data_IF_519464857090
#
_entry.id   IF_519464857090
#
_cell.length_a   1.000
_cell.length_b   1.000
_cell.length_c   1.000
_cell.angle_alpha   90.00
_cell.angle_beta   90.00
_cell.angle_gamma   90.00
#
_symmetry.space_group_name_H-M   'P 1'
#
loop_
_entity.id
_entity.type
_entity.pdbx_description
1 polymer ?
#
# COMPACT_ATOMS: atom_id res chain seq x y z
N UNK A 1 -64.49 31.76 -1.64
CA UNK A 1 -64.59 30.89 0.31
C UNK A 1 -64.38 29.40 -0.33
N UNK A 2 -63.18 29.00 0.18
CA UNK A 2 -62.39 27.17 0.24
C UNK A 2 -63.46 26.97 0.64
N UNK A 3 -64.05 26.18 -0.13
CA UNK A 3 -65.16 25.05 -0.12
C UNK A 3 -64.63 23.44 1.05
N UNK A 4 -63.78 23.70 0.84
CA UNK A 4 -62.97 22.43 1.74
C UNK A 4 -61.84 22.83 2.81
N UNK A 5 -61.91 23.39 3.78
CA UNK A 5 -61.08 23.61 4.98
C UNK A 5 -60.04 22.72 5.16
N UNK A 6 -60.13 21.36 5.25
CA UNK A 6 -59.30 20.01 5.73
C UNK A 6 -58.58 19.90 4.48
N UNK A 7 -58.57 20.49 3.22
CA UNK A 7 -57.78 20.05 1.87
C UNK A 7 -57.42 21.11 1.94
N UNK A 8 -57.32 22.32 2.30
CA UNK A 8 -56.69 23.23 2.07
C UNK A 8 -55.48 23.13 3.03
N UNK A 9 -55.78 22.88 4.51
CA UNK A 9 -54.51 22.53 5.11
C UNK A 9 -53.93 21.41 5.24
N UNK A 10 -54.25 20.33 4.36
CA UNK A 10 -53.68 19.04 4.35
C UNK A 10 -52.53 19.88 2.93
N UNK A 11 -52.74 20.37 1.92
CA UNK A 11 -52.04 21.31 1.04
C UNK A 11 -51.39 21.69 1.47
N UNK A 12 -51.13 22.84 2.31
CA UNK A 12 -50.43 23.65 2.88
C UNK A 12 -49.31 22.74 3.96
N UNK A 13 -49.63 21.98 4.37
CA UNK A 13 -48.83 21.03 5.35
C UNK A 13 -47.74 20.36 4.71
N UNK A 14 -48.03 19.37 3.28
CA UNK A 14 -47.76 19.13 2.19
C UNK A 14 -46.18 19.90 1.33
N UNK A 15 -46.84 21.39 1.40
CA UNK A 15 -45.79 22.24 0.76
C UNK A 15 -45.04 22.63 1.31
N UNK A 16 -45.37 22.61 3.26
CA UNK A 16 -44.17 23.24 3.92
C UNK A 16 -43.30 22.17 4.18
N UNK A 17 -43.70 20.82 4.14
CA UNK A 17 -42.93 19.53 4.26
C UNK A 17 -42.08 19.67 3.17
N UNK A 18 -42.74 19.90 1.64
CA UNK A 18 -41.45 20.07 0.70
C UNK A 18 -40.61 21.04 0.60
N UNK A 19 -40.61 22.44 0.75
CA UNK A 19 -40.14 23.93 1.33
C UNK A 19 -39.29 23.11 2.11
N UNK A 20 -39.47 22.14 3.32
CA UNK A 20 -38.02 22.18 4.66
C UNK A 20 -37.16 21.25 3.92
N UNK A 21 -37.74 20.07 2.76
CA UNK A 21 -36.73 19.28 2.45
C UNK A 21 -35.94 19.78 1.33
N UNK A 22 -36.54 20.51 0.91
CA UNK A 22 -35.44 21.61 -0.60
C UNK A 22 -34.66 22.43 -0.08
N UNK A 23 -35.06 23.09 1.38
CA UNK A 23 -33.90 23.67 2.39
C UNK A 23 -33.34 22.85 2.59
N UNK A 24 -33.15 21.56 3.31
CA UNK A 24 -32.27 20.72 3.74
C UNK A 24 -31.27 20.55 2.58
N UNK A 25 -31.96 19.88 1.50
CA UNK A 25 -31.49 19.49 0.68
C UNK A 25 -30.27 20.14 -0.12
N UNK A 26 -30.39 22.01 -0.20
CA UNK A 26 -29.56 22.38 -0.54
C UNK A 26 -28.58 22.82 0.44
N UNK A 27 -29.16 23.03 1.78
CA UNK A 27 -28.04 23.11 2.94
C UNK A 27 -26.83 21.64 2.59
N UNK A 28 -27.13 20.86 2.80
CA UNK A 28 -26.84 19.78 2.47
C UNK A 28 -25.58 19.44 1.10
N UNK A 29 -26.60 19.93 -0.10
CA UNK A 29 -25.57 20.44 -1.38
C UNK A 29 -24.58 21.58 -1.00
N UNK A 30 -24.75 22.38 -0.42
CA UNK A 30 -23.82 23.73 -0.11
C UNK A 30 -22.45 23.00 0.64
N UNK A 31 -23.12 22.30 1.86
CA UNK A 31 -21.84 21.53 2.54
C UNK A 31 -21.06 20.54 2.41
N UNK A 32 -21.63 19.26 1.35
CA UNK A 32 -21.14 18.57 0.72
C UNK A 32 -20.76 19.02 -1.02
N UNK A 33 -20.90 20.59 -1.35
CA UNK A 33 -21.03 20.42 -2.97
C UNK A 33 -19.73 20.00 -3.27
N UNK A 34 -18.70 19.99 -2.83
CA UNK A 34 -17.16 19.52 -3.40
C UNK A 34 -17.23 18.12 -3.61
N UNK A 35 -17.50 17.26 -2.36
CA UNK A 35 -17.00 15.87 -2.15
C UNK A 35 -17.93 15.60 -3.14
N UNK A 36 -19.42 15.80 -3.15
CA UNK A 36 -20.81 15.58 -4.48
C UNK A 36 -19.97 15.35 -5.86
N UNK A 37 -19.01 16.73 -6.01
CA UNK A 37 -18.89 16.79 -7.29
C UNK A 37 -17.32 16.12 -7.41
N UNK A 38 -17.13 15.35 -6.03
CA UNK A 38 -15.82 14.46 -6.61
C UNK A 38 -16.28 13.36 -6.86
N UNK A 39 -17.28 12.71 -6.05
CA UNK A 39 -17.80 11.63 -5.83
C UNK A 39 -18.92 11.30 -7.23
N UNK A 40 -19.70 12.72 -7.63
CA UNK A 40 -20.31 12.20 -8.95
C UNK A 40 -20.14 12.82 -10.57
N UNK A 41 -18.76 13.07 -9.82
CA UNK A 41 -17.92 13.54 -11.59
C UNK A 41 -18.94 14.49 -12.32
N UNK A 42 -19.27 15.90 -11.35
CA UNK A 42 -19.54 17.04 -11.98
C UNK A 42 -18.29 17.71 -12.92
N UNK A 43 -18.57 17.33 -13.96
CA UNK A 43 -17.25 18.05 -15.00
C UNK A 43 -18.24 19.19 -15.53
N UNK A 44 -17.70 20.25 -14.70
CA UNK A 44 -18.09 21.63 -14.79
C UNK A 44 -18.31 21.61 -16.22
N UNK A 45 -19.12 21.83 -16.77
CA UNK A 45 -20.02 22.19 -18.15
C UNK A 45 -19.67 23.07 -19.19
N UNK A 46 -17.78 23.06 -19.42
CA UNK A 46 -17.46 23.33 -20.45
C UNK A 46 -17.51 22.03 -21.60
N UNK A 47 -18.61 21.20 -21.95
CA UNK A 47 -18.86 20.68 -22.72
C UNK A 47 -19.60 22.11 -23.95
N UNK A 48 -18.49 23.24 -23.98
CA UNK A 48 -19.08 23.84 -25.10
C UNK A 48 -17.69 24.35 -26.01
N UNK A 49 -17.08 23.07 -25.87
CA UNK A 49 -15.87 23.48 -26.91
C UNK A 49 -15.79 22.12 -27.37
N UNK A 50 -16.52 21.72 -28.86
CA UNK A 50 -15.59 20.51 -29.50
C UNK A 50 -14.20 21.36 -29.34
N UNK A 51 -13.51 20.64 -28.88
CA UNK A 51 -11.75 20.34 -28.99
C UNK A 51 -11.77 19.64 -30.05
N UNK A 52 -12.06 20.56 -31.34
CA UNK A 52 -11.48 19.87 -32.69
C UNK A 52 -10.45 19.76 -32.48
N UNK A 53 -9.92 18.45 -32.84
CA UNK A 53 -8.50 17.81 -32.84
C UNK A 53 -7.41 19.28 -33.24
N UNK A 54 -6.81 19.20 -32.63
CA UNK A 54 -5.07 19.59 -32.52
C UNK A 54 -4.79 21.15 -33.28
N UNK A 55 -5.88 21.77 -33.70
CA UNK A 55 -5.83 23.20 -33.88
C UNK A 55 -5.60 24.18 -33.34
N UNK A 56 -6.48 24.17 -32.29
CA UNK A 56 -7.26 25.57 -31.20
C UNK A 56 -6.41 25.31 -29.91
N UNK A 57 -5.32 24.18 -29.66
CA UNK A 57 -4.50 24.44 -28.31
C UNK A 57 -3.37 25.01 -28.81
N UNK A 58 -3.32 26.54 -28.41
CA UNK A 58 -2.36 27.51 -28.70
C UNK A 58 -1.29 27.08 -27.72
N UNK A 59 -1.51 26.38 -26.81
CA UNK A 59 -0.69 26.26 -25.60
C UNK A 59 0.17 24.90 -25.02
N UNK A 60 -0.38 23.71 -25.80
CA UNK A 60 0.19 22.29 -25.57
C UNK A 60 -0.30 21.58 -27.17
N UNK A 61 0.93 21.13 -27.68
CA UNK A 61 0.93 20.13 -28.76
C UNK A 61 1.69 19.07 -28.04
N UNK A 62 0.81 17.52 -27.97
CA UNK A 62 1.52 16.42 -27.40
C UNK A 62 2.57 15.88 -28.83
N UNK A 63 4.09 16.01 -28.43
CA UNK A 63 5.14 15.33 -29.15
C UNK A 63 5.06 13.91 -29.31
N UNK A 64 3.84 12.99 -28.40
CA UNK A 64 3.67 11.94 -28.32
C UNK A 64 2.42 11.44 -28.98
N UNK A 65 2.10 10.33 -29.99
CA UNK A 65 1.22 9.37 -29.73
C UNK A 65 0.85 8.53 -28.26
N UNK A 66 -0.53 8.18 -28.16
CA UNK A 66 -0.86 7.42 -27.32
C UNK A 66 0.26 6.52 -26.58
N UNK A 67 0.42 5.36 -27.63
CA UNK A 67 1.14 4.69 -27.81
C UNK A 67 2.60 4.61 -27.18
N UNK A 68 2.89 5.83 -27.85
CA UNK A 68 4.61 6.42 -27.66
C UNK A 68 4.15 6.91 -25.97
N UNK A 69 3.53 8.02 -25.72
CA UNK A 69 3.29 8.39 -24.25
C UNK A 69 3.00 7.04 -23.05
N UNK A 70 2.28 6.19 -23.20
CA UNK A 70 2.48 4.77 -22.42
C UNK A 70 3.86 4.29 -22.51
N UNK A 71 4.64 3.99 -23.56
CA UNK A 71 5.54 3.08 -23.12
C UNK A 71 6.75 3.84 -22.68
N UNK A 72 6.55 5.40 -23.12
CA UNK A 72 7.70 6.30 -22.21
C UNK A 72 7.37 5.99 -20.23
N UNK A 73 5.55 6.49 -20.31
CA UNK A 73 5.43 6.21 -18.73
C UNK A 73 5.88 5.05 -18.62
N UNK A 74 5.64 3.92 -19.12
CA UNK A 74 6.43 2.47 -18.41
C UNK A 74 7.51 2.47 -18.30
N UNK A 75 8.54 2.92 -18.92
CA UNK A 75 10.04 2.88 -19.31
C UNK A 75 10.33 3.55 -18.19
N UNK A 76 9.99 5.05 -18.18
CA UNK A 76 10.23 5.92 -16.53
C UNK A 76 9.73 5.24 -15.41
N UNK A 77 8.54 4.72 -15.11
CA UNK A 77 8.12 4.38 -14.22
C UNK A 77 9.30 3.04 -13.47
N UNK A 78 9.57 2.26 -15.03
CA UNK A 78 10.53 1.38 -14.12
C UNK A 78 12.29 2.08 -13.71
N UNK A 79 12.21 3.01 -14.79
CA UNK A 79 13.43 3.42 -14.03
C UNK A 79 13.65 3.81 -12.80
N UNK A 80 12.16 4.72 -12.08
CA UNK A 80 11.80 5.17 -11.03
C UNK A 80 12.05 4.52 -10.17
N UNK A 81 11.96 3.42 -10.09
CA UNK A 81 11.24 1.74 -9.72
C UNK A 81 12.72 1.17 -9.06
N UNK A 82 13.89 1.32 -10.20
CA UNK A 82 15.17 0.79 -9.97
C UNK A 82 15.96 1.82 -9.23
N UNK A 83 16.07 2.87 -9.92
CA UNK A 83 17.07 4.05 -9.18
C UNK A 83 16.19 4.20 -7.73
N UNK A 84 15.47 4.21 -7.70
CA UNK A 84 14.70 4.27 -6.27
C UNK A 84 14.62 3.34 -5.43
N UNK A 85 14.66 1.78 -5.55
CA UNK A 85 15.44 1.20 -4.79
C UNK A 85 16.29 1.50 -3.57
N UNK A 86 16.38 1.00 -2.50
CA UNK A 86 16.96 1.11 -1.58
C UNK A 86 17.75 -0.11 -1.01
N UNK A 87 19.25 -0.85 -1.04
CA UNK A 87 19.76 -1.21 -0.84
C UNK A 87 20.07 -1.18 0.83
N UNK A 88 19.47 -1.64 1.55
CA UNK A 88 19.62 -1.35 2.71
C UNK A 88 20.59 -2.30 3.54
N UNK A 89 20.67 -3.99 3.49
CA UNK A 89 21.85 -4.69 3.54
C UNK A 89 22.02 -5.70 2.58
N UNK A 90 23.47 -6.22 2.75
CA UNK A 90 23.65 -7.27 1.60
C UNK A 90 24.90 -8.21 1.99
N UNK A 91 24.85 -9.30 2.89
CA UNK A 91 25.80 -9.61 3.45
C UNK A 91 26.64 -10.80 3.03
N UNK A 92 27.41 -10.61 2.53
CA UNK A 92 28.59 -12.05 1.99
C UNK A 92 28.02 -11.61 1.07
N UNK A 93 27.52 -10.40 0.11
CA UNK A 93 27.23 -10.49 -1.44
C UNK A 93 25.89 -11.72 -2.24
N UNK A 94 25.15 -11.39 -1.10
CA UNK A 94 23.88 -12.49 -1.24
C UNK A 94 23.58 -11.96 -2.63
N UNK A 95 23.40 -10.49 -2.74
CA UNK A 95 22.56 -10.06 -3.88
C UNK A 95 24.06 -9.64 -4.90
N UNK A 96 24.08 -9.79 -6.26
CA UNK A 96 22.99 -10.42 -7.37
C UNK A 96 22.28 -11.70 -6.76
N UNK A 97 21.47 -12.34 -7.00
CA UNK A 97 21.02 -13.56 -7.28
C UNK A 97 21.28 -14.43 -8.34
N UNK A 98 21.77 -15.41 -8.38
CA UNK A 98 21.98 -16.36 -9.54
C UNK A 98 20.66 -16.39 -10.48
N UNK A 99 21.39 -16.33 -11.94
CA UNK A 99 20.17 -16.41 -12.75
C UNK A 99 20.01 -17.94 -12.99
N UNK A 100 18.20 -17.64 -13.04
CA UNK A 100 17.80 -19.25 -13.15
C UNK A 100 17.15 -19.61 -11.86
N UNK A 101 18.25 -19.21 -10.11
CA UNK A 101 17.51 -19.29 -8.87
C UNK A 101 16.58 -19.84 -8.67
N UNK A 102 16.01 -20.53 -7.84
CA UNK A 102 14.66 -21.03 -7.86
C UNK A 102 14.42 -20.06 -6.65
N UNK A 103 13.26 -19.69 -6.13
CA UNK A 103 12.38 -18.42 -5.33
C UNK A 103 11.00 -19.13 -4.85
N UNK A 104 11.01 -19.26 -3.49
CA UNK A 104 9.84 -19.52 -2.90
C UNK A 104 9.47 -18.10 -2.30
N UNK A 105 8.72 -17.46 -2.58
CA UNK A 105 8.01 -15.95 -2.43
C UNK A 105 6.91 -15.98 -1.20
N UNK A 106 7.46 -15.48 0.18
CA UNK A 106 6.35 -15.72 1.43
C UNK A 106 5.36 -14.47 1.48
N UNK A 107 4.83 -13.84 2.28
CA UNK A 107 3.83 -13.45 2.96
C UNK A 107 2.96 -12.76 1.65
N UNK A 108 1.55 -12.26 2.32
CA UNK A 108 0.74 -11.49 2.00
C UNK A 108 1.09 -10.28 1.07
N UNK A 109 1.91 -9.65 1.51
CA UNK A 109 2.29 -8.34 0.93
C UNK A 109 3.12 -8.54 -0.03
N UNK A 110 3.40 -9.85 -0.68
CA UNK A 110 3.64 -10.50 -1.84
C UNK A 110 2.81 -10.38 -2.92
N UNK A 111 1.49 -10.93 -2.43
CA UNK A 111 0.56 -11.11 -3.71
C UNK A 111 -0.32 -9.36 -3.49
N UNK A 112 -0.12 -9.15 -2.61
CA UNK A 112 -1.10 -7.63 -2.24
C UNK A 112 0.17 -6.44 -2.33
N UNK A 113 1.04 -6.16 -3.13
CA UNK A 113 1.97 -5.09 -3.46
C UNK A 113 1.87 -3.45 -3.30
N UNK A 114 2.05 -2.82 -2.96
CA UNK A 114 1.80 -1.52 -2.55
C UNK A 114 2.27 -0.94 -4.03
N UNK A 115 1.59 -0.43 -5.09
CA UNK A 115 1.47 0.04 -5.92
C UNK A 115 1.22 1.95 -6.10
N UNK A 116 0.51 2.11 -4.43
CA UNK A 116 0.22 3.37 -4.28
C UNK A 116 0.04 3.39 -2.99
N UNK A 117 -0.32 4.87 -2.64
CA UNK A 117 -0.53 5.29 -1.36
C UNK A 117 -2.40 4.52 -1.56
N UNK A 118 -2.72 5.00 -0.39
CA UNK A 118 -4.40 5.10 -0.29
C UNK A 118 -4.96 6.51 -0.52
N UNK A 119 -6.54 6.26 -0.63
CA UNK A 119 -6.90 8.08 -0.17
C UNK A 119 -7.15 8.36 -1.37
N UNK A 120 -7.35 9.49 -1.82
CA UNK A 120 -7.46 10.36 -3.20
C UNK A 120 -6.58 9.80 -4.02
N UNK A 121 -5.23 9.59 -4.28
CA UNK A 121 -4.28 9.07 -4.56
C UNK A 121 -4.01 7.82 -5.34
N UNK A 122 -5.24 6.71 -4.38
CA UNK A 122 -5.36 5.87 -4.90
C UNK A 122 -5.81 5.57 -6.45
N UNK A 123 -4.67 4.56 -7.14
CA UNK A 123 -5.02 4.33 -8.71
C UNK A 123 -6.09 2.95 -8.54
N UNK A 124 -6.81 2.71 -9.53
CA UNK A 124 -7.99 1.32 -9.43
C UNK A 124 -7.18 0.88 -9.95
N UNK A 125 -6.78 -0.72 -9.86
CA UNK A 125 -6.22 -2.28 -9.71
C UNK A 125 -7.25 -2.60 -11.92
N UNK A 126 -8.49 -1.92 -11.25
CA UNK A 126 -9.43 -2.66 -12.53
C UNK A 126 -9.06 -2.28 -13.52
N UNK A 127 -8.85 -1.26 -13.78
CA UNK A 127 -8.07 -0.86 -15.45
C UNK A 127 -6.66 -0.55 -15.84
N UNK A 128 -5.66 -0.86 -14.71
CA UNK A 128 -4.57 -1.16 -15.43
C UNK A 128 -3.90 -2.65 -15.06
N UNK A 129 -3.23 -3.02 -15.95
CA UNK A 129 -2.53 -4.99 -15.83
C UNK A 129 -1.57 -4.07 -15.50
N UNK A 130 -1.21 -4.59 -13.85
CA UNK A 130 0.02 -4.37 -13.32
C UNK A 130 0.84 -5.47 -13.29
N UNK A 131 1.98 -5.60 -12.91
CA UNK A 131 3.17 -6.19 -12.55
C UNK A 131 3.13 -6.56 -11.11
N UNK A 132 3.07 -8.50 -11.13
CA UNK A 132 3.51 -8.84 -9.99
C UNK A 132 4.52 -8.99 -9.54
N UNK A 133 4.99 -10.01 -7.98
CA UNK A 133 6.18 -10.26 -7.59
C UNK A 133 6.75 -11.26 -8.69
N UNK A 134 5.49 -12.26 -8.61
CA UNK A 134 6.25 -13.72 -9.55
C UNK A 134 6.30 -13.04 -11.00
N UNK A 135 5.73 -12.16 -11.40
CA UNK A 135 5.67 -11.81 -12.50
C UNK A 135 7.05 -11.36 -13.56
N UNK A 136 7.06 -10.10 -12.52
CA UNK A 136 8.79 -9.67 -12.32
C UNK A 136 9.91 -10.57 -11.54
N UNK A 137 9.68 -11.49 -11.12
CA UNK A 137 10.87 -12.48 -10.79
C UNK A 137 10.99 -13.51 -12.27
N UNK A 138 9.97 -13.84 -12.98
CA UNK A 138 9.92 -14.45 -13.72
C UNK A 138 10.58 -14.21 -15.29
N UNK A 139 10.23 -12.46 -15.39
CA UNK A 139 10.89 -12.15 -16.45
C UNK A 139 12.20 -11.51 -16.11
N UNK A 140 12.95 -11.85 -15.15
CA UNK A 140 14.49 -11.89 -14.54
C UNK A 140 14.68 -12.69 -14.94
N UNK A 141 14.15 -13.94 -14.95
CA UNK A 141 14.67 -15.51 -15.06
C UNK A 141 14.37 -16.77 -13.88
N UNK A 142 13.99 -15.85 -12.88
CA UNK A 142 13.70 -16.87 -12.01
C UNK A 142 12.60 -18.06 -11.40
N UNK A 143 13.19 -19.43 -11.11
CA UNK A 143 12.55 -20.34 -11.12
C UNK A 143 11.26 -20.02 -10.26
N UNK A 144 9.69 -19.29 -10.13
CA UNK A 144 9.36 -19.62 -8.73
C UNK A 144 8.61 -20.62 -8.19
N UNK A 145 8.21 -20.60 -6.91
CA UNK A 145 7.27 -21.91 -6.22
C UNK A 145 5.99 -21.50 -6.46
N UNK A 146 5.43 -21.80 -7.61
CA UNK A 146 4.36 -21.61 -7.64
C UNK A 146 3.65 -22.19 -6.40
N UNK A 147 3.33 -23.43 -6.12
CA UNK A 147 2.37 -23.88 -5.20
C UNK A 147 2.41 -22.90 -4.04
N UNK A 148 3.69 -22.33 -2.78
CA UNK A 148 3.57 -21.40 -2.29
C UNK A 148 2.71 -19.78 -2.82
N UNK A 149 3.28 -19.67 -3.95
CA UNK A 149 2.45 -18.28 -4.50
C UNK A 149 1.19 -18.59 -4.92
N UNK A 150 0.62 -19.64 -5.40
CA UNK A 150 -0.75 -19.79 -5.43
C UNK A 150 -2.02 -20.21 -4.01
N UNK A 151 -0.80 -20.96 -3.16
CA UNK A 151 -1.61 -20.79 -2.07
C UNK A 151 -1.49 -19.17 -0.94
N UNK A 152 -0.94 -18.47 -1.05
CA UNK A 152 -0.90 -16.98 -0.85
C UNK A 152 -1.80 -16.10 -1.74
N UNK A 153 -1.69 -16.20 -3.15
CA UNK A 153 -3.04 -16.21 -3.69
C UNK A 153 -4.07 -16.27 -3.67
N UNK A 154 -4.27 -17.36 -2.65
CA UNK A 154 -5.71 -18.18 -2.90
C UNK A 154 -6.50 -18.54 -1.22
N UNK A 155 -5.74 -17.94 -0.45
CA UNK A 155 -5.94 -17.69 0.88
C UNK A 155 -7.46 -16.84 1.36
N UNK A 156 -7.32 -15.96 0.45
CA UNK A 156 -8.09 -14.98 1.25
C UNK A 156 -8.13 -14.01 1.61
N UNK A 157 -6.53 -14.03 2.07
CA UNK A 157 -6.72 -12.78 3.44
C UNK A 157 -6.10 -11.59 2.60
N UNK A 158 -6.93 -10.85 3.26
CA UNK A 158 -6.32 -9.52 2.56
C UNK A 158 -5.73 -8.26 3.51
N UNK A 159 -5.07 -7.81 3.27
CA UNK A 159 -4.69 -6.19 4.88
C UNK A 159 -5.43 -5.38 4.83
N UNK A 160 -5.95 -4.73 6.00
CA UNK A 160 -6.32 -3.72 5.81
C UNK A 160 -6.16 -2.44 5.23
N UNK A 161 -7.27 -2.03 5.11
CA UNK A 161 -7.12 -0.31 3.56
C UNK A 161 -6.64 0.76 4.38
N UNK A 162 -6.25 0.74 5.72
CA UNK A 162 -5.42 1.70 6.23
C UNK A 162 -5.73 2.55 6.02
N UNK A 163 -5.80 4.27 6.00
CA UNK A 163 -6.67 5.46 5.68
C UNK A 163 -7.59 5.38 5.18
N UNK A 164 -7.93 5.06 4.04
CA UNK A 164 -9.31 4.90 3.23
C UNK A 164 -10.38 4.14 3.91
N UNK A 165 -10.37 2.70 4.77
CA UNK A 165 -11.31 1.96 5.25
C UNK A 165 -10.86 2.00 6.68
N UNK A 166 -9.81 3.00 7.52
CA UNK A 166 -9.48 2.97 9.16
C UNK A 166 -9.29 1.49 9.53
N UNK A 167 -9.14 0.44 8.81
CA UNK A 167 -8.69 -0.99 8.98
C UNK A 167 -6.82 -0.79 9.12
N UNK A 168 -6.20 -1.22 9.75
CA UNK A 168 -4.74 -1.29 10.22
C UNK A 168 -4.68 -2.44 10.12
N UNK A 169 -5.30 -3.90 10.22
CA UNK A 169 -4.81 -4.97 9.81
C UNK A 169 -3.67 -5.32 9.06
N UNK A 170 -2.82 -5.75 9.20
CA UNK A 170 -1.86 -6.77 8.72
C UNK A 170 -2.21 -8.04 8.32
N UNK A 171 -2.82 -8.43 8.53
CA UNK A 171 -3.48 -10.29 8.37
C UNK A 171 -2.16 -10.84 8.05
N UNK A 172 -1.00 -11.25 8.33
CA UNK A 172 -0.32 -12.32 7.42
C UNK A 172 -0.35 -13.49 8.01
N UNK A 173 -0.14 -14.15 7.75
CA UNK A 173 -0.36 -15.65 8.15
C UNK A 173 1.24 -16.20 8.43
N UNK A 174 0.93 -16.88 9.57
CA UNK A 174 2.04 -17.42 10.46
C UNK A 174 2.39 -19.05 9.96
N UNK A 175 4.16 -19.00 10.10
CA UNK A 175 4.82 -19.89 9.70
C UNK A 175 3.94 -20.89 9.23
N UNK A 176 2.90 -21.73 10.76
CA UNK A 176 2.93 -22.59 10.74
C UNK A 176 1.35 -23.33 9.88
N UNK A 177 0.89 -21.78 9.47
CA UNK A 177 -0.72 -21.65 9.25
C UNK A 177 -0.35 -21.54 7.49
N UNK A 178 0.97 -21.53 7.30
CA UNK A 178 1.66 -21.51 5.31
C UNK A 178 1.89 -23.36 5.19
N UNK A 179 2.92 -23.71 6.29
CA UNK A 179 2.88 -24.98 5.99
C UNK A 179 2.02 -25.87 5.97
N UNK A 180 0.79 -25.84 6.72
CA UNK A 180 -0.40 -26.48 6.73
C UNK A 180 -0.81 -26.07 5.46
N UNK A 181 -1.15 -24.85 5.07
CA UNK A 181 -1.75 -24.67 3.61
C UNK A 181 -1.17 -25.21 2.37
N UNK A 182 0.39 -25.34 2.79
CA UNK A 182 1.08 -26.05 1.62
C UNK A 182 1.55 -27.10 1.15
N UNK A 183 0.47 -28.15 2.28
CA UNK A 183 1.35 -29.82 2.85
C UNK A 183 2.36 -29.80 3.01
N UNK A 184 3.07 -28.96 3.87
CA UNK A 184 4.44 -29.46 4.51
C UNK A 184 5.67 -28.79 4.06
N UNK A 185 6.90 -28.51 4.64
CA UNK A 185 8.09 -28.27 4.18
C UNK A 185 8.62 -29.05 3.10
N UNK A 186 7.84 -30.11 2.54
CA UNK A 186 8.05 -31.03 1.22
C UNK A 186 7.37 -29.78 -0.18
N UNK A 187 6.70 -28.72 0.22
CA UNK A 187 6.67 -28.13 -1.09
C UNK A 187 7.63 -26.83 -1.44
N UNK A 188 8.52 -27.12 -0.69
CA UNK A 188 9.73 -26.32 -0.83
C UNK A 188 10.99 -26.62 -1.76
N UNK A 189 10.71 -28.41 -1.95
CA UNK A 189 11.36 -29.25 -2.27
C UNK A 189 11.61 -29.13 -3.87
N UNK A 190 13.49 -28.52 -4.40
CA UNK A 190 13.89 -27.88 -5.21
C UNK A 190 13.71 -26.04 -5.68
N UNK A 191 13.38 -25.59 -4.51
CA UNK A 191 12.78 -24.16 -4.41
C UNK A 191 13.91 -23.59 -3.63
N UNK A 192 14.80 -24.24 -3.00
CA UNK A 192 15.75 -23.59 -1.72
C UNK A 192 16.46 -22.37 -1.68
N UNK A 193 16.63 -22.10 -3.19
CA UNK A 193 17.81 -21.19 -3.10
C UNK A 193 17.81 -20.09 -2.79
N UNK A 194 16.34 -19.43 -2.97
CA UNK A 194 16.47 -18.43 -2.05
C UNK A 194 14.48 -18.44 -1.22
N UNK A 195 14.58 -17.98 -0.28
CA UNK A 195 13.81 -17.02 0.39
C UNK A 195 12.94 -15.65 0.46
N UNK A 196 12.29 -15.14 -0.75
CA UNK A 196 11.80 -14.04 -0.88
C UNK A 196 10.57 -13.78 0.08
N UNK A 197 10.90 -13.11 0.95
CA UNK A 197 9.39 -12.11 2.12
C UNK A 197 9.44 -10.37 2.15
N UNK A 198 8.22 -10.49 1.78
CA UNK A 198 7.86 -9.22 1.17
C UNK A 198 7.20 -8.53 2.43
N UNK A 199 7.65 -7.86 3.27
CA UNK A 199 7.07 -6.68 4.24
C UNK A 199 6.53 -5.49 3.84
N UNK A 200 4.55 -5.34 3.76
CA UNK A 200 4.01 -4.46 3.52
C UNK A 200 3.45 -3.33 4.79
N UNK A 201 3.59 -2.23 4.50
CA UNK A 201 2.72 -1.58 5.28
C UNK A 201 2.01 -0.13 4.30
N UNK A 202 0.67 -0.26 4.12
CA UNK A 202 -0.15 1.02 3.42
C UNK A 202 0.29 2.01 4.39
N UNK A 203 -0.17 3.17 3.91
CA UNK A 203 -0.07 4.86 4.02
C UNK A 203 -1.26 5.36 3.25
N UNK A 204 -1.20 6.50 3.21
CA UNK A 204 -1.92 7.33 2.63
C UNK A 204 -2.39 8.91 3.08
N UNK A 205 -3.02 9.30 2.30
CA UNK A 205 -4.19 10.66 2.98
C UNK A 205 -5.48 9.53 3.55
N UNK A 206 -5.95 10.63 4.58
CA UNK A 206 -7.01 10.52 5.45
C UNK A 206 -7.78 10.22 6.54
N UNK A 207 -6.10 9.40 7.31
CA UNK A 207 -6.22 9.12 8.82
C UNK A 207 -4.56 8.78 8.99
N UNK A 208 -4.78 9.04 10.38
CA UNK A 208 -3.30 9.27 10.98
C UNK A 208 -3.32 7.50 10.78
N UNK A 209 -1.83 7.32 11.02
CA UNK A 209 -1.42 5.61 11.37
C UNK A 209 -1.93 5.02 12.95
N UNK A 210 -2.78 4.25 13.22
CA UNK A 210 -3.28 3.54 14.57
C UNK A 210 -1.85 3.74 15.27
N UNK A 211 -2.45 4.20 16.41
CA UNK A 211 -1.12 4.06 17.70
C UNK A 211 -1.03 3.37 18.45
N UNK A 212 -1.95 2.11 18.16
CA UNK A 212 -2.17 0.60 19.07
C UNK A 212 -2.75 -0.27 18.20
N UNK A 213 -2.63 -1.69 18.36
CA UNK A 213 -3.08 -2.84 17.35
C UNK A 213 -3.86 -3.37 17.88
N UNK A 214 -4.27 -3.22 18.89
CA UNK A 214 -5.04 -3.95 20.21
C UNK A 214 -6.59 -4.12 19.05
N UNK A 215 -6.57 -3.15 18.08
CA UNK A 215 -8.13 -3.39 17.40
C UNK A 215 -7.85 -4.15 16.25
N UNK A 216 -6.27 -4.29 15.79
CA UNK A 216 -5.74 -4.82 14.47
C UNK A 216 -5.13 -5.85 14.66
N UNK A 217 -5.57 -6.82 15.14
CA UNK A 217 -5.40 -8.63 15.24
C UNK A 217 -3.44 -8.23 16.32
N UNK A 218 -3.32 -7.20 16.65
CA UNK A 218 -2.09 -7.03 17.67
C UNK A 218 -2.50 -6.76 18.74
N UNK A 219 -1.39 -6.01 19.71
CA UNK A 219 -1.43 -5.87 21.30
C UNK A 219 -2.12 -4.28 21.58
N UNK A 220 -1.73 -4.07 22.26
CA UNK A 220 -1.92 -3.01 22.94
C UNK A 220 -0.62 -1.89 22.95
N UNK A 221 0.06 -2.42 23.04
CA UNK A 221 1.94 -1.94 22.92
C UNK A 221 2.54 -2.00 21.68
N UNK A 222 2.13 -2.38 20.24
CA UNK A 222 2.09 -2.75 19.68
C UNK A 222 1.99 -1.52 18.41
N UNK A 223 2.94 -1.07 17.22
CA UNK A 223 2.76 -0.10 16.28
C UNK A 223 2.34 -0.73 15.27
N UNK A 224 2.16 -0.07 14.01
CA UNK A 224 1.20 -0.58 13.08
C UNK A 224 2.76 -0.42 12.02
N UNK A 225 3.90 0.38 12.53
CA UNK A 225 5.06 0.48 12.14
C UNK A 225 5.98 -0.77 12.72
N UNK A 226 5.69 -1.82 13.62
CA UNK A 226 6.39 -2.89 13.57
C UNK A 226 6.04 -3.82 13.32
N UNK A 227 7.24 -5.63 13.07
CA UNK A 227 6.51 -6.27 12.52
C UNK A 227 4.90 -6.84 13.64
N UNK A 228 4.19 -7.88 12.64
CA UNK A 228 3.76 -8.73 13.66
C UNK A 228 4.30 -9.81 14.12
N UNK A 229 3.44 -10.76 15.03
CA UNK A 229 4.02 -11.68 15.37
C UNK A 229 4.42 -13.13 14.30
N UNK A 230 3.12 -12.77 13.44
CA UNK A 230 3.44 -13.76 12.40
C UNK A 230 4.12 -13.86 11.11
N UNK A 231 4.70 -11.96 10.78
CA UNK A 231 5.79 -11.91 9.93
C UNK A 231 7.27 -12.54 11.00
N UNK A 232 7.10 -12.26 12.25
CA UNK A 232 8.53 -12.24 13.60
C UNK A 232 8.98 -13.79 12.69
N UNK A 233 7.19 -14.63 12.55
CA UNK A 233 7.86 -16.01 12.98
C UNK A 233 7.80 -16.69 11.72
N UNK A 234 7.70 -15.98 11.02
CA UNK A 234 8.14 -16.00 8.99
C UNK A 234 9.83 -16.20 9.12
N UNK A 235 9.88 -15.00 9.31
CA UNK A 235 11.62 -14.69 9.59
C UNK A 235 12.42 -15.80 10.39
N UNK A 236 11.75 -16.07 11.57
CA UNK A 236 12.14 -16.89 12.53
C UNK A 236 12.93 -18.53 11.66
N UNK A 237 11.67 -18.84 11.02
CA UNK A 237 11.27 -20.37 10.76
C UNK A 237 11.97 -20.36 9.19
N UNK A 238 12.16 -19.39 8.06
CA UNK A 238 12.51 -19.68 7.17
C UNK A 238 14.22 -20.31 7.34
N UNK A 239 15.02 -19.87 7.06
CA UNK A 239 16.64 -20.21 7.40
C UNK A 239 16.03 -21.93 7.79
N UNK A 240 15.53 -22.17 9.52
CA UNK A 240 15.24 -23.65 9.28
C UNK A 240 15.07 -24.64 8.48
N UNK A 241 14.15 -23.97 7.32
CA UNK A 241 13.40 -24.70 6.57
C UNK A 241 14.76 -24.99 5.01
N UNK A 242 15.54 -24.53 5.62
CA UNK A 242 16.75 -25.02 4.76
C UNK A 242 17.48 -24.39 3.37
N UNK A 243 16.53 -22.88 3.38
CA UNK A 243 16.80 -21.91 2.22
C UNK A 243 18.13 -21.55 2.56
N UNK A 244 19.24 -21.44 1.30
CA UNK A 244 20.03 -20.94 1.40
C UNK A 244 20.49 -19.78 1.59
N UNK A 245 19.70 -18.45 1.05
CA UNK A 245 19.48 -17.19 0.65
C UNK A 245 18.33 -16.64 1.63
N UNK A 246 18.13 -15.92 2.25
CA UNK A 246 16.82 -15.29 3.05
C UNK A 246 17.13 -13.66 2.27
N UNK A 247 16.22 -12.75 1.44
CA UNK A 247 15.98 -11.77 0.90
C UNK A 247 14.77 -11.32 1.32
N UNK A 248 14.85 -10.18 2.18
CA UNK A 248 13.16 -9.20 2.63
C UNK A 248 13.43 -7.87 1.32
N UNK A 249 12.08 -7.74 1.08
CA UNK A 249 11.72 -7.08 0.65
C UNK A 249 10.77 -5.89 1.34
N UNK A 250 11.08 -4.90 1.82
CA UNK A 250 10.34 -3.65 2.42
C UNK A 250 9.35 -2.73 1.49
N UNK A 251 7.78 -3.23 1.27
CA UNK A 251 7.08 -2.32 0.45
C UNK A 251 6.51 -1.79 1.42
N UNK A 252 6.58 -0.01 1.37
CA UNK A 252 5.77 0.97 2.65
C UNK A 252 5.96 2.17 1.68
N UNK A 253 4.92 2.93 2.00
CA UNK A 253 5.07 4.77 2.14
C UNK A 253 5.38 4.98 3.43
N UNK A 254 5.66 4.47 4.67
CA UNK A 254 5.83 4.51 6.15
C UNK A 254 7.56 4.55 6.03
N UNK A 255 8.07 4.78 6.77
CA UNK A 255 9.81 4.61 7.96
C UNK A 255 8.92 3.20 8.80
N UNK A 256 9.31 2.15 8.47
CA UNK A 256 8.75 0.96 9.71
C UNK A 256 10.14 0.76 10.84
N UNK A 257 9.76 0.11 11.90
CA UNK A 257 10.97 -0.51 12.49
C UNK A 257 11.82 -1.66 12.03
N UNK A 258 13.19 -1.17 12.13
CA UNK A 258 14.00 -1.99 11.81
C UNK A 258 15.25 -3.05 12.12
N UNK A 259 14.52 -3.31 13.66
CA UNK A 259 15.29 -3.86 14.40
C UNK A 259 14.95 -5.15 13.75
N UNK A 260 14.77 -5.99 13.10
CA UNK A 260 14.66 -6.86 12.66
C UNK A 260 15.94 -7.54 11.58
N UNK A 261 16.13 -6.53 11.35
CA UNK A 261 17.55 -6.76 10.32
C UNK A 261 18.69 -7.47 11.05
N UNK A 262 18.54 -6.75 12.75
CA UNK A 262 19.57 -7.46 13.69
C UNK A 262 19.24 -8.50 14.25
N UNK A 263 17.88 -9.02 14.43
CA UNK A 263 17.75 -10.21 15.02
C UNK A 263 17.29 -11.40 14.56
N UNK A 264 16.91 -11.51 13.62
CA UNK A 264 17.15 -12.93 12.15
C UNK A 264 17.87 -12.69 11.36
N UNK A 265 18.04 -14.00 10.77
CA UNK A 265 19.58 -14.23 9.46
C UNK A 265 18.86 -13.76 8.02
N UNK A 266 18.87 -12.86 7.87
CA UNK A 266 18.67 -11.96 6.64
C UNK A 266 19.96 -12.10 6.01
N UNK A 267 19.77 -12.07 4.97
CA UNK A 267 20.90 -12.16 4.11
C UNK A 267 21.23 -10.96 3.24
N UNK A 268 20.12 -10.26 2.16
CA UNK A 268 20.06 -9.02 2.32
C UNK A 268 18.20 -8.45 2.50
N UNK A 269 18.41 -7.24 2.27
CA UNK A 269 16.90 -5.95 2.14
C UNK A 269 17.19 -5.12 1.38
N UNK A 270 16.38 -4.88 0.73
CA UNK A 270 15.59 -3.72 0.04
C UNK A 270 14.57 -2.77 0.67
N UNK A 271 14.80 -1.93 0.49
CA UNK A 271 13.44 -0.92 0.59
C UNK A 271 13.18 -0.62 -1.06
N UNK A 272 11.68 -0.80 -1.12
CA UNK A 272 11.12 -0.54 -2.20
C UNK A 272 9.83 0.21 -2.20
N UNK A 273 9.09 1.71 -2.29
CA UNK A 273 8.24 2.13 -2.01
C UNK A 273 7.33 1.18 -3.30
N UNK A 274 6.00 2.63 -2.94
CA UNK A 274 5.24 2.38 -4.03
C UNK A 274 5.50 2.80 -5.40
N UNK A 275 5.40 1.01 -6.45
CA UNK A 275 5.95 1.41 -7.41
C UNK A 275 5.53 1.92 -8.78
N UNK A 276 3.50 2.43 -8.09
CA UNK A 276 3.01 2.40 -9.62
C UNK A 276 2.36 1.17 -10.31
N UNK A 277 1.99 1.34 -11.08
CA UNK A 277 1.79 0.02 -11.91
C UNK A 277 2.66 -1.07 -12.32
N UNK A 278 3.93 -0.37 -12.67
CA UNK A 278 4.62 -0.80 -13.88
C UNK A 278 6.03 -0.87 -12.87
N UNK A 279 6.02 -0.30 -12.06
CA UNK A 279 7.87 0.29 -11.54
C UNK A 279 8.08 -1.33 -10.91
N UNK A 280 7.27 -2.23 -10.39
CA UNK A 280 7.77 -3.35 -9.84
C UNK A 280 8.48 -4.18 -11.06
N UNK A 281 8.33 -4.18 -12.04
CA UNK A 281 9.04 -4.94 -13.23
C UNK A 281 10.61 -4.94 -12.94
N UNK A 282 11.24 -3.49 -11.77
CA UNK A 282 12.17 -3.37 -11.59
C UNK A 282 12.55 -4.39 -10.39
N UNK A 283 12.24 -4.86 -9.89
CA UNK A 283 12.49 -6.07 -8.61
C UNK A 283 13.60 -7.25 -8.95
N UNK A 284 12.80 -7.86 -10.02
CA UNK A 284 13.44 -8.88 -11.17
C UNK A 284 14.88 -8.43 -10.98
N UNK A 285 15.09 -7.07 -11.72
CA UNK A 285 16.16 -7.04 -12.56
C UNK A 285 16.79 -6.34 -11.96
N UNK A 286 16.75 -5.80 -10.68
CA UNK A 286 17.30 -5.47 -9.52
C UNK A 286 17.54 -6.77 -8.50
N UNK A 287 17.05 -7.74 -8.26
CA UNK A 287 17.75 -8.69 -7.77
C UNK A 287 18.68 -9.78 -8.79
N UNK A 288 18.42 -9.83 -9.77
CA UNK A 288 19.26 -10.81 -10.43
C UNK A 288 20.61 -9.99 -11.20
N UNK A 289 20.67 -8.60 -10.41
CA UNK A 289 21.81 -7.97 -10.55
C UNK A 289 22.36 -6.50 -12.43
N UNK A 290 20.93 -6.92 -12.94
CA UNK A 290 21.02 -6.25 -14.67
C UNK A 290 21.07 -4.68 -13.86
N UNK A 291 20.12 -4.42 -12.84
CA UNK A 291 20.24 -2.70 -12.60
C UNK A 291 20.60 -3.05 -11.18
N UNK A 292 21.27 -1.40 -11.01
CA UNK A 292 22.17 -1.29 -9.49
C UNK A 292 20.94 -0.78 -8.73
N UNK A 293 20.41 -1.40 -7.66
CA UNK A 293 20.02 -0.15 -6.53
C UNK A 293 20.60 0.73 -6.16
N UNK A 294 20.50 2.22 -6.72
CA UNK A 294 21.12 3.51 -5.90
C UNK A 294 19.82 4.21 -5.31
N UNK A 295 19.18 4.23 -4.76
CA UNK A 295 18.10 4.86 -3.87
C UNK A 295 18.89 5.25 -2.38
N UNK A 296 18.50 6.14 -2.26
CA UNK A 296 18.99 6.44 -0.64
C UNK A 296 17.26 6.63 0.49
N UNK A 297 17.96 6.56 1.36
CA UNK A 297 16.92 6.90 2.42
C UNK A 297 17.03 8.17 2.66
N UNK A 298 15.60 8.63 2.80
CA UNK A 298 14.98 10.38 2.69
C UNK A 298 14.86 10.65 4.50
N UNK A 299 15.01 9.63 5.48
CA UNK A 299 14.66 9.53 6.65
C UNK A 299 15.54 8.30 7.58
N UNK A 300 15.31 8.84 8.31
CA UNK A 300 16.49 7.49 9.74
C UNK A 300 15.23 6.80 10.17
N UNK A 301 15.85 5.54 9.46
CA UNK A 301 14.97 4.42 9.86
C UNK A 301 15.52 3.87 11.30
N UNK A 302 14.42 3.67 11.79
CA UNK A 302 14.87 3.43 13.85
C UNK A 302 14.33 2.31 14.09
N UNK A 303 14.98 1.43 15.49
CA UNK A 303 14.73 0.08 15.95
C UNK A 303 13.41 0.29 17.00
N UNK A 304 12.73 1.17 17.64
CA UNK A 304 11.48 1.45 18.04
C UNK A 304 11.17 3.08 17.72
N UNK A 305 10.20 3.09 17.33
CA UNK A 305 9.53 4.46 16.93
C UNK A 305 9.30 5.11 17.87
N UNK A 306 9.26 4.56 19.39
CA UNK A 306 8.83 5.19 20.09
C UNK A 306 9.55 5.77 21.34
N UNK A 307 10.90 5.53 20.40
CA UNK A 307 12.02 6.21 21.21
C UNK A 307 12.38 7.45 20.52
N UNK A 308 11.26 7.93 19.77
CA UNK A 308 11.54 9.41 19.03
C UNK A 308 10.23 10.02 19.88
N UNK A 309 10.00 11.21 20.53
CA UNK A 309 9.68 11.81 21.52
C UNK A 309 8.50 12.36 20.50
N UNK A 310 8.63 12.74 18.56
CA UNK A 310 7.33 13.08 18.12
C UNK A 310 6.24 11.72 17.71
N UNK A 311 6.73 10.74 18.02
CA UNK A 311 5.87 9.52 17.81
C UNK A 311 5.53 9.17 19.28
N UNK A 312 5.83 9.43 20.13
CA UNK A 312 4.90 9.04 21.53
C UNK A 312 3.76 10.26 22.06
N UNK A 313 3.80 11.08 20.71
CA UNK A 313 2.91 11.74 20.55
C UNK A 313 1.94 11.96 19.89
N UNK A 314 2.12 11.05 18.86
CA UNK A 314 1.99 10.59 17.59
C UNK A 314 0.10 10.16 17.70
N UNK A 315 -0.77 10.81 17.14
CA UNK A 315 -2.07 10.51 17.33
C UNK A 315 -3.09 11.28 18.31
N UNK A 316 -2.27 12.01 19.00
CA UNK A 316 -3.11 12.83 20.10
C UNK A 316 -2.47 13.60 20.52
N UNK A 317 -3.69 14.30 19.16
CA UNK A 317 -3.47 16.25 19.33
C UNK A 317 -4.29 16.37 20.43
N UNK A 318 -4.64 15.86 21.38
CA UNK A 318 -5.23 16.03 22.81
C UNK A 318 -3.98 16.52 23.69
N UNK A 319 -3.04 17.23 23.38
CA UNK A 319 -2.26 17.35 24.95
C UNK A 319 -2.78 17.42 26.11
N UNK A 320 -2.80 16.43 27.16
CA UNK A 320 -3.12 16.30 28.18
C UNK A 320 -2.18 16.06 29.41
N UNK A 321 -2.39 16.35 30.65
CA UNK A 321 -1.53 15.93 31.46
C UNK A 321 -1.96 14.37 32.50
N UNK A 322 -1.24 13.67 32.85
CA UNK A 322 -1.72 12.89 33.74
C UNK A 322 -3.04 12.67 34.21
N UNK A 323 -3.60 14.37 34.59
CA UNK A 323 -5.07 13.86 35.30
C UNK A 323 -5.98 14.38 33.98
N UNK A 324 -5.57 13.75 32.73
CA UNK A 324 -7.01 14.49 31.58
C UNK A 324 -6.95 15.84 31.36
N UNK A 325 -6.31 16.85 32.17
CA UNK A 325 -6.43 18.20 31.62
C UNK A 325 -5.99 18.59 30.19
N UNK A 326 -6.27 19.23 28.99
CA UNK A 326 -5.85 19.82 28.25
C UNK A 326 -4.39 21.03 28.77
N UNK A 327 -3.13 20.54 27.92
CA UNK A 327 -2.20 21.22 28.26
C UNK A 327 -1.79 21.87 26.78
N UNK A 328 -1.06 23.08 26.64
CA UNK A 328 -0.36 23.48 25.72
C UNK A 328 0.74 22.76 24.62
N UNK A 329 1.07 22.69 23.47
CA UNK A 329 2.70 21.98 23.38
C UNK A 329 3.50 22.41 23.65
N UNK A 330 4.06 21.27 24.17
CA UNK A 330 5.63 21.51 24.65
C UNK A 330 6.32 21.30 23.00
N UNK A 331 6.82 22.19 23.11
CA UNK A 331 8.03 22.67 22.15
C UNK A 331 9.39 22.53 22.63
#
# INVERSE_FOLDING_TARGET
MIKNKKHFIAMNAIYAIILVVVIVLNLVAGYWGEALIQVFGYTNGRTGGNVTAAGDNLYYVSAYTDEELRAAQHDLAHRIASEGTVLLTNENNALPLDEGASVTVFSEASTEWLINGTGSSAIGTEDYLYVTVKWSLEQAGFQVNEAVWDWYLNNGIVRGGGSSTGDWSVNESSWETVLEGVGGESAFDGYTDVALIVIGRTGGEGADLATSMANFGGSADESYLDLTAEEESLLANVRSAGFEKVVVVVNTANPIEMGFLNDYDIDACLLMGPTGAYGLEALGQVLVGNENPSGHLTDTQVYDVFSSPAMQNFGDNRYVDASGQPYGPRY
#
